data_IF_021146809751
#
_entry.id   IF_021146809751
#
_cell.length_a   1.000
_cell.length_b   1.000
_cell.length_c   1.000
_cell.angle_alpha   90.00
_cell.angle_beta   90.00
_cell.angle_gamma   90.00
#
_symmetry.space_group_name_H-M   'P 1'
#
loop_
_entity.id
_entity.type
_entity.pdbx_description
1 polymer ?
#
# COMPACT_ATOMS: atom_id res chain seq x y z
N UNK A 1 31.04 47.89 -55.88
CA UNK A 1 30.62 46.64 -56.34
C UNK A 1 30.28 46.08 -55.19
N UNK A 2 28.90 45.50 -54.70
CA UNK A 2 28.48 45.09 -53.87
C UNK A 2 28.34 43.51 -54.06
N UNK A 3 28.86 42.32 -52.96
CA UNK A 3 28.40 41.18 -52.98
C UNK A 3 27.95 40.59 -52.06
N UNK A 4 26.77 41.00 -51.27
CA UNK A 4 26.16 40.71 -50.47
C UNK A 4 25.53 39.32 -50.51
N UNK A 5 26.42 38.21 -50.43
CA UNK A 5 25.94 36.24 -50.15
C UNK A 5 24.62 36.27 -49.23
N UNK A 6 23.74 35.56 -49.49
CA UNK A 6 22.37 35.35 -49.12
C UNK A 6 22.54 33.97 -48.02
N UNK A 7 22.51 34.30 -46.95
CA UNK A 7 22.34 33.42 -45.84
C UNK A 7 20.85 32.90 -45.52
N UNK A 8 21.36 31.44 -46.18
CA UNK A 8 20.33 30.38 -46.21
C UNK A 8 19.93 30.13 -44.68
N UNK A 9 19.05 30.31 -44.51
CA UNK A 9 18.32 30.13 -43.20
C UNK A 9 18.06 28.85 -43.07
N UNK A 10 18.58 27.53 -42.40
CA UNK A 10 18.20 26.09 -42.54
C UNK A 10 17.34 26.82 -41.16
N UNK A 11 15.91 26.24 -41.34
CA UNK A 11 15.13 26.42 -40.57
C UNK A 11 15.57 24.97 -39.60
N UNK A 12 16.05 24.61 -38.91
CA UNK A 12 15.86 23.57 -38.25
C UNK A 12 14.56 23.07 -37.39
N UNK A 13 13.46 22.37 -37.73
CA UNK A 13 12.55 22.00 -37.86
C UNK A 13 12.90 21.04 -36.32
N UNK A 14 13.01 21.58 -35.23
CA UNK A 14 13.23 20.98 -33.84
C UNK A 14 11.72 20.07 -33.74
N UNK A 15 11.74 18.93 -33.90
CA UNK A 15 10.65 17.93 -33.61
C UNK A 15 10.27 18.41 -31.79
N UNK A 16 9.17 18.87 -31.76
CA UNK A 16 9.04 19.05 -30.08
C UNK A 16 8.52 17.93 -29.60
N UNK A 17 9.66 17.17 -29.74
CA UNK A 17 8.98 15.53 -28.31
C UNK A 17 8.63 16.49 -26.68
N UNK A 18 7.62 16.55 -27.12
CA UNK A 18 6.45 16.80 -25.91
C UNK A 18 7.16 16.76 -24.47
N UNK A 19 7.13 17.45 -24.05
CA UNK A 19 7.89 18.06 -22.35
C UNK A 19 7.05 17.10 -21.27
N UNK A 20 5.85 16.75 -21.67
CA UNK A 20 5.63 15.21 -21.46
C UNK A 20 6.14 13.96 -20.89
N UNK A 21 7.13 13.53 -21.86
CA UNK A 21 7.60 12.27 -22.01
C UNK A 21 8.85 12.49 -21.15
N UNK A 22 9.50 13.65 -20.59
CA UNK A 22 10.35 13.89 -19.60
C UNK A 22 9.77 13.96 -18.24
N UNK A 23 8.63 14.10 -17.82
CA UNK A 23 7.48 14.31 -16.82
C UNK A 23 7.54 12.77 -16.81
N UNK A 24 6.93 11.82 -17.65
CA UNK A 24 6.61 10.19 -17.24
C UNK A 24 8.10 9.58 -16.92
N UNK A 25 8.92 10.23 -16.33
CA UNK A 25 9.59 9.12 -15.32
C UNK A 25 9.44 10.16 -14.08
N UNK A 26 8.94 10.99 -14.19
CA UNK A 26 8.32 11.62 -12.22
C UNK A 26 8.13 10.28 -11.57
N UNK A 27 9.21 10.14 -10.80
CA UNK A 27 8.58 8.66 -9.59
C UNK A 27 7.14 9.14 -8.93
N UNK A 28 6.60 8.32 -9.31
CA UNK A 28 5.02 8.29 -9.19
C UNK A 28 5.13 7.57 -7.40
N UNK A 29 4.55 8.39 -6.17
CA UNK A 29 4.53 7.65 -5.42
C UNK A 29 3.30 7.05 -5.00
N UNK A 30 3.61 5.77 -4.36
CA UNK A 30 2.12 5.15 -3.18
C UNK A 30 1.05 5.76 -2.71
N UNK A 31 1.71 6.75 -2.49
CA UNK A 31 0.61 8.41 -2.27
C UNK A 31 -0.44 9.03 -3.06
N UNK A 32 0.21 9.28 -4.37
CA UNK A 32 -0.39 9.81 -5.86
C UNK A 32 -1.33 8.48 -6.44
N UNK A 33 -1.08 7.56 -6.16
CA UNK A 33 -2.25 6.52 -6.87
C UNK A 33 -3.36 6.03 -5.73
N UNK A 34 -4.43 6.02 -6.58
CA UNK A 34 -6.05 5.13 -6.11
C UNK A 34 -5.76 4.58 -5.01
N UNK A 35 -5.98 4.42 -3.69
CA UNK A 35 -6.34 3.24 -2.61
C UNK A 35 -6.30 2.01 -3.09
N UNK A 36 -7.38 1.87 -3.84
CA UNK A 36 -8.34 0.53 -4.35
C UNK A 36 -7.34 -0.58 -5.71
N UNK A 37 -6.55 0.82 -6.24
CA UNK A 37 -5.74 0.38 -7.59
C UNK A 37 -4.85 -0.06 -7.00
N UNK A 38 -4.21 0.43 -6.00
CA UNK A 38 -2.75 0.27 -5.47
C UNK A 38 -3.08 -1.58 -4.53
N UNK A 39 -3.60 -1.31 -3.97
CA UNK A 39 -3.95 -2.69 -2.88
C UNK A 39 -4.26 -3.59 -4.21
N UNK A 40 -5.05 -3.47 -5.17
CA UNK A 40 -5.40 -4.76 -5.85
C UNK A 40 -3.96 -5.29 -6.82
N UNK A 41 -3.48 -4.16 -7.25
CA UNK A 41 -1.84 -4.50 -7.59
C UNK A 41 -0.69 -4.99 -6.30
N UNK A 42 -1.09 -4.37 -5.65
CA UNK A 42 -0.06 -5.53 -4.46
C UNK A 42 -0.52 -6.62 -3.57
N UNK A 43 -1.61 -7.19 -3.95
CA UNK A 43 -2.14 -8.15 -3.41
C UNK A 43 -1.54 -9.23 -4.62
N UNK A 44 -1.08 -9.01 -5.95
CA UNK A 44 -0.67 -9.65 -6.86
C UNK A 44 0.88 -9.87 -6.55
N UNK A 45 1.22 -8.89 -6.16
CA UNK A 45 2.93 -9.15 -5.32
C UNK A 45 3.11 -9.62 -4.25
N UNK A 46 1.92 -9.58 -3.24
CA UNK A 46 2.32 -10.41 -1.92
C UNK A 46 2.10 -12.33 -2.07
N UNK A 47 1.69 -12.49 -3.01
CA UNK A 47 1.73 -13.93 -3.80
C UNK A 47 2.84 -14.55 -3.89
N UNK A 48 4.37 -13.27 -4.45
CA UNK A 48 5.73 -13.61 -4.43
C UNK A 48 6.34 -13.86 -3.12
N UNK A 49 5.75 -13.72 -1.76
CA UNK A 49 5.85 -13.72 -0.91
C UNK A 49 5.66 -14.71 0.47
N UNK A 50 6.06 -16.59 0.48
CA UNK A 50 5.77 -17.49 0.82
C UNK A 50 5.25 -17.33 2.48
N UNK A 51 6.21 -16.49 3.00
CA UNK A 51 5.89 -16.25 4.20
C UNK A 51 4.05 -15.43 4.60
N UNK A 52 3.52 -14.71 3.65
CA UNK A 52 2.45 -13.89 3.80
C UNK A 52 1.41 -14.94 3.50
N UNK A 53 1.01 -15.88 4.19
CA UNK A 53 -0.14 -17.17 3.53
C UNK A 53 -1.12 -17.33 4.87
N UNK A 54 -2.50 -17.31 4.38
CA UNK A 54 -3.67 -17.40 5.46
C UNK A 54 -3.53 -18.95 6.59
N UNK A 55 -3.35 -18.45 7.84
CA UNK A 55 -3.38 -20.02 8.51
C UNK A 55 -4.01 -20.52 8.68
N UNK A 56 -4.12 -21.85 9.11
CA UNK A 56 -5.95 -23.18 8.79
C UNK A 56 -6.61 -22.29 9.55
N UNK A 57 -7.05 -21.38 10.45
CA UNK A 57 -8.05 -20.94 10.94
C UNK A 57 -8.62 -20.05 9.72
N UNK A 58 -8.14 -19.38 9.06
CA UNK A 58 -8.53 -17.83 8.68
C UNK A 58 -9.55 -17.87 7.77
N UNK A 59 -10.16 -19.67 7.20
CA UNK A 59 -11.49 -20.03 6.70
C UNK A 59 -12.20 -20.01 7.22
N UNK A 60 -12.47 -19.93 8.26
CA UNK A 60 -14.35 -19.98 9.31
C UNK A 60 -13.81 -19.01 10.02
N UNK A 61 -13.10 -17.76 10.24
CA UNK A 61 -13.40 -16.96 11.16
C UNK A 61 -13.74 -15.02 10.49
N UNK A 62 -14.31 -14.66 11.13
CA UNK A 62 -15.13 -13.26 10.76
C UNK A 62 -13.53 -12.32 11.22
N UNK A 63 -13.59 -11.23 10.26
CA UNK A 63 -12.55 -9.80 10.43
C UNK A 63 -12.81 -9.34 11.25
N UNK A 64 -14.10 -9.15 12.44
CA UNK A 64 -14.71 -8.49 13.67
C UNK A 64 -15.70 -8.76 13.50
N UNK A 65 -15.78 -8.89 15.80
CA UNK A 65 -17.34 -8.30 15.70
C UNK A 65 -18.20 -7.61 15.48
N UNK A 66 -18.22 -6.74 14.29
CA UNK A 66 -19.62 -5.98 13.54
C UNK A 66 -19.74 -6.95 12.34
N UNK A 67 -18.75 -7.62 11.99
CA UNK A 67 -19.04 -8.82 11.11
C UNK A 67 -19.76 -9.80 11.30
N UNK A 68 -20.78 -10.42 10.34
CA UNK A 68 -21.69 -11.33 10.79
C UNK A 68 -21.17 -12.91 9.69
N UNK A 69 -20.55 -12.68 8.73
CA UNK A 69 -20.32 -13.61 8.28
C UNK A 69 -18.95 -13.48 8.00
N UNK A 70 -17.93 -14.93 7.41
CA UNK A 70 -16.20 -14.92 7.09
C UNK A 70 -16.13 -13.85 5.73
N UNK A 71 -15.35 -13.39 5.65
CA UNK A 71 -15.07 -12.98 3.70
C UNK A 71 -15.29 -14.17 3.16
N UNK A 72 -15.94 -13.56 2.05
CA UNK A 72 -15.95 -14.40 0.87
C UNK A 72 -14.90 -14.97 -0.23
N UNK A 73 -14.24 -13.91 -0.25
CA UNK A 73 -13.36 -13.89 -1.30
C UNK A 73 -12.00 -14.61 -0.26
N UNK A 74 -11.51 -15.89 -1.60
CA UNK A 74 -10.46 -16.49 -1.29
C UNK A 74 -9.09 -15.59 -1.11
N UNK A 75 -8.56 -14.81 -1.44
CA UNK A 75 -7.48 -14.22 -1.49
C UNK A 75 -7.74 -12.72 -0.53
N UNK A 76 -8.69 -12.97 0.41
CA UNK A 76 -8.56 -11.67 1.18
C UNK A 76 -7.63 -11.63 2.51
N UNK A 77 -6.84 -12.27 2.53
CA UNK A 77 -5.75 -12.43 3.13
C UNK A 77 -4.18 -11.53 2.95
N UNK A 78 -4.08 -11.88 1.71
CA UNK A 78 -3.28 -11.08 0.98
C UNK A 78 -3.64 -9.89 0.26
N UNK A 79 -5.18 -9.26 0.35
CA UNK A 79 -5.33 -8.47 0.11
C UNK A 79 -5.38 -7.37 0.84
N UNK A 80 -5.82 -8.15 2.40
CA UNK A 80 -5.62 -7.51 3.92
C UNK A 80 -3.95 -7.39 3.60
N UNK A 81 -3.00 -7.71 4.00
CA UNK A 81 -2.10 -7.85 3.85
C UNK A 81 -1.39 -6.80 3.42
N UNK A 82 -1.79 -6.41 1.84
CA UNK A 82 -1.51 -5.36 1.20
C UNK A 82 -1.95 -4.12 1.19
N UNK A 83 -3.30 -4.09 1.96
CA UNK A 83 -3.73 -2.62 2.68
C UNK A 83 -3.09 -2.57 4.14
N UNK A 84 -2.73 -3.33 4.72
CA UNK A 84 -1.87 -3.24 6.28
C UNK A 84 -0.69 -2.71 5.96
N UNK A 85 0.07 -3.19 4.83
CA UNK A 85 1.71 -2.43 4.37
C UNK A 85 1.25 -1.09 3.78
N UNK A 86 0.36 -1.08 2.88
CA UNK A 86 0.06 0.57 2.36
C UNK A 86 0.02 1.41 4.18
N UNK A 87 -1.14 1.08 4.96
CA UNK A 87 -1.34 1.80 6.52
C UNK A 87 -0.43 1.76 7.12
N UNK A 88 0.92 1.14 7.35
CA UNK A 88 1.93 1.27 7.92
C UNK A 88 3.26 2.48 7.21
N UNK A 89 2.97 2.30 5.81
CA UNK A 89 3.12 2.86 5.07
C UNK A 89 3.05 4.82 5.06
N UNK A 90 1.94 4.68 5.45
CA UNK A 90 1.62 6.15 5.19
C UNK A 90 1.73 6.82 6.66
N UNK A 91 1.16 5.58 7.78
CA UNK A 91 1.01 6.70 8.71
C UNK A 91 2.45 6.27 9.64
N UNK A 92 3.38 5.32 9.31
CA UNK A 92 4.56 5.60 10.13
C UNK A 92 4.45 4.32 11.88
N UNK A 93 5.26 4.70 12.68
CA UNK A 93 4.61 3.65 13.63
C UNK A 93 3.60 3.17 14.14
N UNK A 94 3.00 1.90 14.09
CA UNK A 94 1.55 1.54 13.54
C UNK A 94 1.52 0.37 14.62
N UNK A 95 0.61 -0.02 15.38
CA UNK A 95 0.58 -0.84 16.41
C UNK A 95 -0.73 -1.84 16.40
N UNK A 96 -0.23 -2.81 16.58
CA UNK A 96 -1.67 -3.71 16.14
C UNK A 96 -3.28 -3.28 16.59
N UNK A 97 -3.16 -2.79 17.87
CA UNK A 97 -4.76 -1.88 17.95
C UNK A 97 -4.96 -0.95 17.60
N UNK A 98 -3.83 -0.02 16.96
CA UNK A 98 -4.39 1.23 16.14
C UNK A 98 -4.63 0.36 14.65
N UNK A 99 -4.48 -0.59 14.24
CA UNK A 99 -4.46 -1.15 13.09
C UNK A 99 -6.36 -1.87 13.18
N UNK A 100 -6.52 -2.35 14.45
CA UNK A 100 -7.49 -3.38 14.40
C UNK A 100 -8.92 -1.54 15.05
N UNK A 101 -8.55 -0.39 15.16
CA UNK A 101 -9.27 0.49 15.42
C UNK A 101 -9.44 0.67 13.78
N UNK A 102 -8.75 1.08 12.70
CA UNK A 102 -8.86 1.41 11.23
C UNK A 102 -9.58 0.27 10.22
N UNK A 103 -9.52 -1.26 10.89
CA UNK A 103 -10.71 -2.26 10.21
C UNK A 103 -11.85 -2.51 11.60
N UNK A 104 -11.97 -1.60 11.95
CA UNK A 104 -13.28 -1.84 13.03
C UNK A 104 -14.29 -1.43 12.28
N UNK A 105 -15.71 -1.90 12.28
CA UNK A 105 -16.83 -1.45 12.19
C UNK A 105 -17.81 -1.03 13.07
N UNK A 106 -19.57 -0.50 12.32
CA UNK A 106 -20.21 0.18 13.35
C UNK A 106 -21.11 -1.94 13.86
N UNK A 107 -21.16 -2.36 15.04
CA UNK A 107 -21.64 -3.48 15.30
C UNK A 107 -23.14 -3.34 15.56
N UNK A 108 -24.02 -4.19 14.61
CA UNK A 108 -25.47 -4.17 15.15
C UNK A 108 -25.34 -4.80 16.51
N UNK A 109 -26.65 -4.28 17.74
CA UNK A 109 -27.22 -4.68 18.50
C UNK A 109 -28.01 -5.22 18.77
N UNK A 110 -28.99 -5.28 17.64
CA UNK A 110 -30.54 -5.26 17.52
C UNK A 110 -31.45 -3.86 18.01
N UNK A 111 -32.12 -3.86 19.28
CA UNK A 111 -32.83 -2.84 19.77
C UNK A 111 -32.12 -1.72 20.45
N UNK A 112 -30.63 -2.40 20.83
CA UNK A 112 -29.69 -1.00 21.49
C UNK A 112 -29.09 -0.23 20.23
N UNK A 113 -29.29 1.07 20.86
CA UNK A 113 -28.09 1.53 19.57
C UNK A 113 -26.64 1.23 19.13
N UNK A 114 -26.47 1.29 17.96
CA UNK A 114 -25.15 0.87 17.03
C UNK A 114 -24.10 1.52 18.24
N UNK A 115 -22.81 0.78 18.05
CA UNK A 115 -21.80 0.58 18.78
C UNK A 115 -20.84 0.73 17.54
N UNK A 116 -19.87 1.52 17.58
CA UNK A 116 -17.94 1.24 16.74
C UNK A 116 -17.14 0.54 17.86
N UNK A 117 -17.13 -0.98 17.00
CA UNK A 117 -16.22 -1.88 17.26
C UNK A 117 -14.80 -2.43 17.28
N UNK A 118 -13.82 -2.41 17.51
CA UNK A 118 -12.64 -2.94 16.56
C UNK A 118 -12.54 -4.22 15.82
N UNK A 119 -11.72 -4.37 14.48
CA UNK A 119 -11.37 -5.68 13.94
C UNK A 119 -10.72 -6.37 14.64
N UNK A 120 -10.42 -7.45 14.34
CA UNK A 120 -10.22 -8.71 14.87
C UNK A 120 -8.70 -8.55 15.20
N UNK A 121 -8.16 -8.18 16.31
CA UNK A 121 -6.75 -8.18 16.72
C UNK A 121 -5.51 -8.78 16.34
N UNK A 122 -5.96 -10.69 16.52
CA UNK A 122 -5.35 -11.28 15.89
C UNK A 122 -4.36 -11.44 14.38
N UNK A 123 -6.10 -11.16 13.30
CA UNK A 123 -5.80 -11.06 12.13
C UNK A 123 -4.31 -10.08 12.17
N UNK A 124 -4.62 -9.03 12.71
CA UNK A 124 -4.08 -7.71 12.22
C UNK A 124 -2.38 -8.21 12.90
N UNK A 125 -2.17 -9.07 13.95
CA UNK A 125 -1.10 -9.25 14.90
C UNK A 125 -0.42 -10.69 13.77
N UNK A 126 -0.89 -11.30 13.38
CA UNK A 126 -0.69 -12.61 12.39
C UNK A 126 0.02 -11.90 11.01
N UNK A 127 -0.90 -10.84 10.31
CA UNK A 127 0.04 -10.34 9.65
C UNK A 127 0.88 -9.26 9.56
N UNK A 128 1.10 -9.06 10.67
CA UNK A 128 2.22 -7.88 10.60
C UNK A 128 3.63 -8.93 11.19
N UNK A 129 3.06 -10.15 11.50
CA UNK A 129 4.46 -10.78 12.13
C UNK A 129 4.64 -11.37 10.76
N UNK A 130 4.24 -11.94 10.05
CA UNK A 130 4.16 -12.47 8.22
C UNK A 130 4.89 -11.41 7.77
N UNK A 131 4.47 -10.17 7.50
CA UNK A 131 5.28 -8.67 6.93
C UNK A 131 6.28 -8.54 7.46
N UNK A 132 7.02 -8.68 8.93
CA UNK A 132 8.00 -8.50 9.44
C UNK A 132 9.44 -9.73 9.23
N UNK A 133 8.43 -10.87 9.13
CA UNK A 133 9.38 -11.93 8.69
C UNK A 133 9.35 -12.28 7.09
N UNK A 134 8.72 -11.37 6.25
CA UNK A 134 9.19 -11.50 5.03
C UNK A 134 9.68 -9.87 4.61
N UNK A 135 10.34 -9.57 5.43
CA UNK A 135 11.26 -8.25 5.75
C UNK A 135 10.86 -6.58 5.31
N UNK A 136 9.74 -7.06 5.01
CA UNK A 136 9.15 -5.55 4.56
C UNK A 136 8.47 -3.86 5.90
N UNK A 137 8.47 -4.97 6.89
CA UNK A 137 8.33 -4.05 8.31
C UNK A 137 9.57 -4.64 8.97
N UNK A 138 9.46 -3.46 9.70
CA UNK A 138 10.44 -3.82 11.36
C UNK A 138 9.49 -3.11 12.65
N UNK A 139 10.04 -3.66 13.45
CA UNK A 139 9.59 -3.12 14.87
C UNK A 139 10.99 -1.59 15.20
N UNK A 140 10.44 -0.39 15.35
CA UNK A 140 10.47 0.82 16.05
C UNK A 140 10.50 0.85 17.51
N UNK A 141 11.58 1.22 18.15
CA UNK A 141 11.83 1.11 19.66
C UNK A 141 11.76 2.55 19.78
N UNK A 142 11.57 3.17 21.05
CA UNK A 142 11.43 4.35 21.36
C UNK A 142 12.65 4.85 21.42
N UNK A 143 13.24 6.15 21.49
CA UNK A 143 14.83 6.36 21.85
C UNK A 143 15.82 5.62 23.03
N UNK A 144 14.55 5.44 24.01
CA UNK A 144 15.60 4.77 25.13
C UNK A 144 16.23 3.31 25.15
N UNK A 145 15.27 2.48 23.61
CA UNK A 145 14.74 1.00 23.81
C UNK A 145 14.13 0.27 24.65
N UNK A 146 13.60 0.64 25.79
CA UNK A 146 12.75 0.06 26.41
C UNK A 146 10.83 -0.05 25.93
N UNK A 147 10.71 0.36 25.18
CA UNK A 147 9.51 0.57 25.07
C UNK A 147 9.34 0.15 22.82
N UNK A 148 8.27 -0.28 22.65
CA UNK A 148 7.92 -0.51 20.91
C UNK A 148 7.09 0.49 20.47
N UNK A 149 6.97 1.48 19.88
CA UNK A 149 6.40 2.61 19.05
C UNK A 149 5.56 1.64 18.28
N UNK A 150 6.09 0.58 17.52
CA UNK A 150 5.05 0.13 16.69
C UNK A 150 5.87 -0.20 15.23
N UNK A 151 4.68 -0.70 14.27
CA UNK A 151 5.92 -1.49 13.43
C UNK A 151 6.39 -0.16 12.46
N UNK A 152 7.53 -0.01 11.52
CA UNK A 152 7.88 1.20 10.37
C UNK A 152 7.81 0.27 9.08
N UNK A 153 7.60 0.55 8.07
CA UNK A 153 8.22 0.29 6.89
C UNK A 153 9.90 0.26 6.38
N UNK A 154 10.43 -0.76 6.30
CA UNK A 154 11.30 -1.06 5.50
C UNK A 154 12.24 -0.18 4.00
N UNK A 155 13.33 0.11 3.66
CA UNK A 155 13.16 0.61 2.77
C UNK A 155 13.04 -0.18 1.17
N UNK A 156 13.26 -1.75 1.44
CA UNK A 156 12.85 -2.34 0.64
C UNK A 156 11.31 -2.31 -0.18
N UNK A 157 10.01 -2.03 1.25
CA UNK A 157 8.73 -1.87 0.86
C UNK A 157 8.60 -1.04 0.13
N UNK A 158 9.77 0.31 1.02
CA UNK A 158 9.08 1.24 0.16
C UNK A 158 9.59 1.77 -1.42
N UNK A 159 10.54 0.86 -1.79
CA UNK A 159 10.90 0.34 -3.36
C UNK A 159 9.83 -0.39 -3.91
N UNK A 160 9.70 -1.30 -3.34
CA UNK A 160 7.79 -2.01 -3.45
C UNK A 160 6.81 -1.52 -4.21
N UNK A 161 6.85 -0.46 -3.41
CA UNK A 161 5.24 0.26 -3.07
C UNK A 161 5.29 1.29 -4.20
N UNK A 162 6.42 1.83 -4.24
CA UNK A 162 6.71 2.96 -5.25
C UNK A 162 6.78 2.62 -6.72
N UNK A 163 7.34 1.00 -6.74
CA UNK A 163 7.47 0.56 -8.20
C UNK A 163 5.80 0.50 -8.56
N UNK A 164 5.05 -0.80 -7.83
CA UNK A 164 3.99 -0.97 -7.67
C UNK A 164 2.87 0.19 -8.29
N UNK A 165 3.17 1.49 -7.35
CA UNK A 165 2.78 2.38 -7.78
C UNK A 165 2.70 2.74 -9.28
N UNK A 166 4.42 2.81 -9.96
CA UNK A 166 4.48 3.05 -11.15
C UNK A 166 3.72 2.65 -12.29
N UNK A 167 3.55 1.11 -11.94
CA UNK A 167 2.45 0.29 -12.95
C UNK A 167 1.29 1.00 -12.82
N UNK A 168 0.66 0.93 -11.76
CA UNK A 168 -0.71 1.56 -12.28
C UNK A 168 -1.08 2.75 -12.34
N UNK A 169 0.09 3.79 -12.08
CA UNK A 169 -0.24 4.56 -12.79
C UNK A 169 0.41 4.74 -14.55
N UNK A 170 0.95 4.06 -14.70
CA UNK A 170 1.59 3.80 -16.42
C UNK A 170 0.02 2.50 -16.61
N UNK A 171 -0.89 2.32 -16.12
CA UNK A 171 -2.01 1.59 -16.64
C UNK A 171 -3.30 2.51 -17.30
N UNK A 172 -3.32 3.54 -16.22
CA UNK A 172 -4.56 4.25 -16.44
C UNK A 172 -4.24 5.53 -17.47
N UNK A 173 -3.13 5.69 -17.88
CA UNK A 173 -2.59 6.33 -19.10
C UNK A 173 -2.79 6.10 -20.61
#
# INVERSE_FOLDING_TARGET
>A
MSKYGRLSTHRVHIHGESRRDAFGDMMTSYRDVSPTELVAALRAEMDNFEKISPPEWAVDVKTGTHREMPPVQEDWWETRAASMLRKVAIHGPIGTNHLAQMYGGVKNRGVKPNKAVTGSRNITRKILQQLDESGLTTLKMNASGSKTLGRVITPAAHSLLDRVAGKVASAEM
#
